data_IF_679527431134
#
_entry.id   IF_679527431134
#
_cell.length_a   1.000
_cell.length_b   1.000
_cell.length_c   1.000
_cell.angle_alpha   90.00
_cell.angle_beta   90.00
_cell.angle_gamma   90.00
#
_symmetry.space_group_name_H-M   'P 1'
#
loop_
_entity.id
_entity.type
_entity.pdbx_description
1 polymer ?
#
# COMPACT_ATOMS: atom_id res chain seq x y z
N UNK A 1 10.16 -0.98 -24.78
CA UNK A 1 8.84 -0.43 -24.07
C UNK A 1 8.65 1.01 -24.35
N UNK A 2 8.37 1.97 -24.66
CA UNK A 2 8.26 3.46 -24.87
C UNK A 2 7.93 4.07 -23.58
N UNK A 3 7.92 3.67 -22.80
CA UNK A 3 7.62 4.13 -21.51
C UNK A 3 6.94 4.78 -20.52
N UNK A 4 5.69 4.27 -21.19
CA UNK A 4 4.32 5.24 -21.51
C UNK A 4 3.22 4.01 -20.93
N UNK A 5 2.37 4.59 -19.96
CA UNK A 5 1.76 3.27 -19.33
C UNK A 5 0.56 3.11 -20.37
N UNK A 6 0.74 1.42 -20.36
CA UNK A 6 -0.06 0.39 -21.01
C UNK A 6 -2.19 0.99 -21.81
N UNK A 7 -2.00 1.25 -22.99
CA UNK A 7 -3.35 1.88 -22.95
C UNK A 7 -3.78 3.30 -23.48
N UNK A 8 -2.40 4.23 -22.74
CA UNK A 8 -2.91 5.21 -22.76
C UNK A 8 -2.61 5.76 -24.21
N UNK A 9 -2.99 7.04 -25.00
CA UNK A 9 -3.06 7.68 -26.56
C UNK A 9 -1.58 7.78 -26.56
N UNK A 10 -0.71 7.66 -27.91
CA UNK A 10 0.48 7.69 -28.34
C UNK A 10 0.51 8.76 -27.93
N UNK A 11 2.06 9.53 -27.57
CA UNK A 11 2.50 10.40 -26.92
C UNK A 11 1.69 11.44 -26.26
N UNK A 12 0.11 11.08 -25.86
CA UNK A 12 -0.87 12.12 -25.05
C UNK A 12 -0.96 11.31 -23.80
N UNK A 13 -2.33 12.13 -23.18
CA UNK A 13 -2.81 11.39 -22.04
C UNK A 13 -4.37 11.32 -22.09
N UNK A 14 -4.79 10.04 -21.57
CA UNK A 14 -6.37 9.67 -21.57
C UNK A 14 -7.08 11.11 -20.80
N UNK A 15 -8.84 10.92 -20.63
CA UNK A 15 -9.18 11.77 -19.92
C UNK A 15 -9.00 11.99 -18.67
N UNK A 16 -9.35 13.17 -17.67
CA UNK A 16 -9.21 12.91 -16.35
C UNK A 16 -9.59 12.40 -15.17
N UNK A 17 -9.08 11.89 -14.40
CA UNK A 17 -9.43 11.50 -13.37
C UNK A 17 -10.20 11.28 -13.07
N UNK A 18 -11.11 9.96 -12.27
CA UNK A 18 -12.48 9.96 -11.71
C UNK A 18 -13.10 8.78 -12.43
N UNK A 19 -13.18 8.48 -14.03
CA UNK A 19 -13.71 7.50 -14.49
C UNK A 19 -13.43 5.95 -14.45
N UNK A 20 -11.93 5.82 -14.24
CA UNK A 20 -11.18 4.68 -14.19
C UNK A 20 -11.50 3.91 -12.39
N UNK A 21 -11.70 4.22 -11.12
CA UNK A 21 -11.62 3.59 -10.22
C UNK A 21 -12.99 2.87 -10.38
N UNK A 22 -12.46 1.48 -9.99
CA UNK A 22 -13.10 0.08 -10.09
C UNK A 22 -13.97 0.61 -11.81
N UNK A 23 -13.47 0.96 -12.42
CA UNK A 23 -14.35 1.13 -13.75
C UNK A 23 -14.77 -0.14 -14.51
N UNK A 24 -15.63 -0.21 -15.26
CA UNK A 24 -15.74 -0.95 -16.46
C UNK A 24 -16.08 -1.01 -17.75
N UNK A 25 -15.52 -1.52 -19.06
CA UNK A 25 -15.36 -0.88 -20.49
C UNK A 25 -14.37 -0.92 -20.97
N UNK A 26 -14.32 -0.53 -22.02
CA UNK A 26 -13.04 -0.97 -23.07
C UNK A 26 -12.38 0.41 -22.44
N UNK A 27 -13.26 1.64 -22.43
CA UNK A 27 -12.63 3.22 -22.18
C UNK A 27 -12.19 3.72 -20.49
N UNK A 28 -12.61 2.40 -19.91
CA UNK A 28 -12.20 2.55 -18.35
C UNK A 28 -10.73 1.50 -17.85
N UNK A 29 -11.09 0.55 -17.97
CA UNK A 29 -10.55 -0.42 -17.33
C UNK A 29 -9.25 -0.85 -18.62
N UNK A 30 -7.81 -0.82 -18.60
CA UNK A 30 -7.03 -0.86 -19.47
C UNK A 30 -5.90 -2.02 -18.58
N UNK A 31 -5.91 -3.54 -19.49
CA UNK A 31 -5.16 -4.56 -18.92
C UNK A 31 -5.72 -5.27 -17.95
N UNK A 32 -7.21 -5.36 -17.76
CA UNK A 32 -7.78 -6.38 -17.08
C UNK A 32 -7.83 -7.56 -17.32
N UNK A 33 -6.88 -8.19 -18.28
CA UNK A 33 -6.46 -10.07 -18.39
C UNK A 33 -5.48 -10.02 -17.89
N UNK A 34 -4.31 -9.46 -17.44
CA UNK A 34 -3.40 -9.46 -16.66
C UNK A 34 -3.67 -9.44 -15.15
N UNK A 35 -4.60 -8.79 -15.18
CA UNK A 35 -4.98 -8.89 -13.38
C UNK A 35 -6.05 -10.02 -12.85
N UNK A 36 -6.92 -10.16 -13.86
CA UNK A 36 -7.38 -11.68 -14.02
C UNK A 36 -6.27 -13.08 -13.81
N UNK A 37 -5.75 -12.43 -14.88
CA UNK A 37 -4.54 -14.11 -15.12
C UNK A 37 -3.85 -14.38 -13.61
N UNK A 38 -3.25 -13.01 -13.16
CA UNK A 38 -2.53 -12.90 -11.83
C UNK A 38 -3.15 -13.17 -10.60
N UNK A 39 -4.31 -12.91 -10.85
CA UNK A 39 -5.40 -13.58 -9.56
C UNK A 39 -5.68 -14.80 -8.94
N UNK A 40 -5.88 -15.33 -10.63
CA UNK A 40 -6.03 -17.03 -10.58
C UNK A 40 -4.67 -17.30 -10.35
N UNK A 41 -3.37 -17.27 -10.73
CA UNK A 41 -2.30 -18.17 -10.59
C UNK A 41 -1.96 -17.66 -9.21
N UNK A 42 -2.21 -16.32 -8.75
CA UNK A 42 -2.00 -16.63 -6.85
C UNK A 42 -2.99 -17.32 -6.02
N UNK A 43 -4.11 -17.55 -6.38
CA UNK A 43 -5.19 -18.59 -6.20
C UNK A 43 -4.45 -19.89 -6.21
N UNK A 44 -4.03 -20.27 -7.01
CA UNK A 44 -3.02 -21.65 -7.53
C UNK A 44 -2.36 -21.82 -6.98
N UNK A 45 -1.36 -21.00 -6.67
CA UNK A 45 0.00 -20.91 -5.91
C UNK A 45 -0.25 -21.08 -4.19
N UNK A 46 -1.48 -20.75 -3.90
CA UNK A 46 -1.36 -20.94 -2.65
C UNK A 46 -1.05 -19.03 -1.78
N UNK A 47 -1.22 -18.28 -2.36
CA UNK A 47 -0.78 -16.76 -1.96
C UNK A 47 -2.15 -16.43 -1.42
N UNK A 48 -2.44 -15.94 -0.57
CA UNK A 48 -3.07 -15.37 0.35
C UNK A 48 -3.83 -13.97 -0.19
N UNK A 49 -4.05 -13.92 -1.76
CA UNK A 49 -4.59 -12.37 -2.27
C UNK A 49 -6.30 -12.86 -1.89
N UNK A 50 -6.80 -11.52 -1.25
CA UNK A 50 -7.80 -11.22 -0.82
C UNK A 50 -9.13 -10.67 -1.65
N UNK A 51 -8.20 -9.86 -2.73
CA UNK A 51 -8.89 -8.81 -3.40
C UNK A 51 -8.31 -8.06 -4.76
N UNK A 52 -8.82 -7.29 -5.56
CA UNK A 52 -7.98 -6.33 -6.86
C UNK A 52 -8.79 -5.33 -7.10
N UNK A 53 -8.67 -4.04 -7.05
CA UNK A 53 -9.65 -3.00 -7.74
C UNK A 53 -9.10 -2.47 -9.08
N UNK A 54 -9.36 -2.22 -10.10
CA UNK A 54 -8.90 -1.09 -10.77
C UNK A 54 -8.51 0.27 -9.80
N UNK A 55 -7.61 1.07 -10.16
CA UNK A 55 -7.50 2.02 -9.27
C UNK A 55 -7.84 3.18 -10.05
N UNK A 56 -7.33 4.57 -9.39
CA UNK A 56 -7.80 6.15 -10.26
C UNK A 56 -7.02 5.75 -10.94
N UNK A 57 -6.14 6.03 -10.74
CA UNK A 57 -5.31 6.27 -12.67
C UNK A 57 -5.66 5.33 -13.71
N UNK A 58 -5.79 5.25 -15.08
CA UNK A 58 -6.36 4.71 -15.69
C UNK A 58 -4.53 3.63 -16.19
N UNK A 59 -4.72 2.58 -16.22
CA UNK A 59 -4.10 1.33 -16.00
C UNK A 59 -3.32 1.15 -15.21
N UNK A 60 -3.45 1.81 -13.65
CA UNK A 60 -3.38 1.79 -12.41
C UNK A 60 -4.27 0.53 -11.89
N UNK A 61 -3.73 -0.71 -11.13
CA UNK A 61 -4.75 -1.63 -10.66
C UNK A 61 -3.77 -1.66 -8.78
N UNK A 62 -4.52 -2.61 -8.21
CA UNK A 62 -4.52 -2.43 -6.77
C UNK A 62 -4.78 -4.33 -6.80
N UNK A 63 -3.83 -5.25 -5.97
CA UNK A 63 -4.56 -6.29 -5.48
C UNK A 63 -3.98 -6.27 -3.81
N UNK A 64 -4.93 -6.80 -3.15
CA UNK A 64 -4.59 -7.08 -1.74
C UNK A 64 -4.22 -8.60 -1.21
N UNK A 65 -3.31 -8.29 -0.32
CA UNK A 65 -2.93 -9.98 0.35
C UNK A 65 -2.99 -9.76 1.69
N UNK A 66 -3.67 -10.78 1.86
CA UNK A 66 -3.93 -11.22 3.72
C UNK A 66 -5.04 -11.44 4.37
N UNK A 67 -5.31 -11.42 5.26
CA UNK A 67 -4.56 -11.45 6.55
C UNK A 67 -3.10 -12.30 6.68
N UNK A 68 -1.85 -11.96 7.01
CA UNK A 68 -1.15 -12.73 6.63
C UNK A 68 -0.31 -13.20 8.51
N UNK A 69 -0.18 -13.94 8.93
CA UNK A 69 0.64 -13.58 10.70
C UNK A 69 2.23 -13.74 10.09
N UNK A 70 2.91 -12.67 10.63
CA UNK A 70 4.44 -12.53 10.40
C UNK A 70 5.02 -12.52 9.37
N UNK A 71 6.35 -13.06 9.37
CA UNK A 71 7.16 -13.16 8.66
C UNK A 71 6.32 -13.51 6.65
N UNK A 72 4.88 -13.93 6.84
CA UNK A 72 4.22 -14.90 6.15
C UNK A 72 3.87 -13.76 5.13
N UNK A 73 3.76 -12.19 5.64
CA UNK A 73 3.26 -11.26 4.86
C UNK A 73 4.24 -11.08 3.89
N UNK A 74 5.24 -10.96 4.05
CA UNK A 74 6.56 -10.42 3.16
C UNK A 74 6.74 -11.62 2.19
N UNK A 75 6.53 -12.62 2.49
CA UNK A 75 6.71 -13.90 1.78
C UNK A 75 5.56 -14.13 0.86
N UNK A 76 4.45 -14.02 0.81
CA UNK A 76 3.22 -14.02 0.26
C UNK A 76 3.19 -13.10 -0.58
N UNK A 77 3.98 -11.54 -0.19
CA UNK A 77 3.41 -10.08 -1.05
C UNK A 77 4.60 -10.47 -2.32
N UNK A 78 5.84 -10.27 -1.40
CA UNK A 78 7.12 -10.96 -2.50
C UNK A 78 6.89 -11.90 -3.46
N UNK A 79 5.67 -13.04 -3.34
CA UNK A 79 5.88 -13.73 -4.44
C UNK A 79 4.56 -13.42 -5.25
N UNK A 80 3.56 -12.98 -5.00
CA UNK A 80 2.23 -12.27 -5.92
C UNK A 80 3.23 -11.10 -6.89
N UNK A 81 4.21 -10.68 -6.49
CA UNK A 81 5.16 -9.52 -7.17
C UNK A 81 5.50 -10.66 -8.13
N UNK A 82 6.39 -11.36 -7.71
CA UNK A 82 6.85 -12.23 -9.09
C UNK A 82 6.18 -12.97 -9.91
N UNK A 83 4.70 -13.54 -9.64
CA UNK A 83 3.85 -13.93 -10.66
C UNK A 83 3.18 -12.82 -11.31
N UNK A 84 3.16 -11.37 -10.95
CA UNK A 84 2.31 -10.41 -11.40
C UNK A 84 3.83 -9.87 -12.53
N UNK A 85 5.23 -9.79 -12.41
CA UNK A 85 5.46 -9.53 -13.50
C UNK A 85 5.68 -11.19 -14.74
N UNK A 86 5.57 -12.13 -13.92
CA UNK A 86 5.77 -13.24 -15.00
C UNK A 86 4.47 -13.45 -16.11
N UNK A 87 3.74 -12.83 -15.23
CA UNK A 87 2.28 -12.80 -15.85
C UNK A 87 2.06 -12.03 -16.75
N UNK A 88 2.84 -10.55 -16.69
CA UNK A 88 2.89 -8.92 -17.39
C UNK A 88 3.88 -9.45 -18.76
N UNK A 89 5.12 -10.36 -18.27
CA UNK A 89 6.07 -10.71 -19.33
C UNK A 89 5.32 -11.64 -20.70
N UNK A 90 4.19 -12.56 -19.97
CA UNK A 90 3.59 -13.13 -21.40
C UNK A 90 2.53 -12.40 -22.00
N UNK A 91 1.97 -11.17 -21.53
CA UNK A 91 1.40 -10.28 -22.03
C UNK A 91 2.26 -9.30 -23.05
N UNK A 92 3.51 -8.99 -22.52
CA UNK A 92 4.35 -7.95 -22.80
C UNK A 92 4.48 -7.06 -22.67
N UNK A 93 3.86 -6.69 -21.53
CA UNK A 93 3.91 -5.25 -20.53
C UNK A 93 4.26 -5.47 -19.17
N UNK A 94 4.84 -3.73 -18.61
CA UNK A 94 5.72 -4.02 -17.45
C UNK A 94 4.87 -3.45 -16.54
N UNK A 95 4.59 -4.08 -14.94
CA UNK A 95 4.14 -3.94 -14.18
C UNK A 95 5.07 -2.82 -13.26
N UNK A 96 4.93 -1.84 -13.18
CA UNK A 96 5.77 -0.91 -11.87
C UNK A 96 5.74 -0.72 -10.79
N UNK A 97 6.17 -0.30 -9.86
CA UNK A 97 5.99 0.02 -8.29
C UNK A 97 6.21 0.91 -8.14
N UNK A 98 6.89 2.18 -8.80
CA UNK A 98 7.54 3.35 -8.85
C UNK A 98 6.34 3.99 -8.49
N UNK A 99 6.38 4.63 -7.02
CA UNK A 99 5.35 5.51 -6.08
C UNK A 99 4.57 6.67 -6.81
N UNK A 100 5.15 6.97 -7.98
CA UNK A 100 4.69 8.49 -8.56
C UNK A 100 5.35 8.23 -9.82
N UNK A 101 4.97 7.42 -10.96
CA UNK A 101 5.06 6.86 -12.26
C UNK A 101 4.75 8.10 -13.23
N UNK A 102 4.25 8.80 -13.07
CA UNK A 102 3.45 10.20 -13.64
C UNK A 102 3.43 11.09 -13.19
N UNK A 103 4.09 12.37 -13.58
CA UNK A 103 4.27 13.66 -12.53
C UNK A 103 2.95 14.04 -12.82
N UNK A 104 2.56 14.80 -11.64
CA UNK A 104 1.36 15.67 -11.83
C UNK A 104 0.09 15.42 -10.87
N UNK A 105 -1.21 15.55 -12.09
CA UNK A 105 -2.54 15.69 -11.60
C UNK A 105 -2.71 13.87 -11.89
N UNK A 106 -2.12 12.56 -11.26
CA UNK A 106 -2.51 11.44 -11.57
C UNK A 106 -2.18 11.01 -9.82
N UNK A 107 -2.44 9.98 -9.80
CA UNK A 107 -2.56 9.26 -8.41
C UNK A 107 -0.89 8.50 -8.56
N UNK A 108 -0.53 8.80 -7.31
CA UNK A 108 0.41 7.76 -6.70
C UNK A 108 0.14 6.43 -6.76
N UNK A 109 1.30 5.48 -6.03
CA UNK A 109 1.16 4.21 -5.76
C UNK A 109 1.68 4.00 -4.68
N UNK A 110 0.81 3.56 -3.42
CA UNK A 110 1.15 3.41 -2.32
C UNK A 110 0.96 1.93 -1.91
N UNK A 111 1.29 1.41 -0.71
CA UNK A 111 1.29 -0.61 -0.05
C UNK A 111 0.84 -0.15 1.13
N UNK A 112 -0.51 0.25 1.40
CA UNK A 112 -1.07 0.66 2.60
C UNK A 112 -1.07 -0.67 3.07
N UNK A 113 -0.60 -0.40 4.34
CA UNK A 113 -0.71 -2.05 5.78
C UNK A 113 -1.80 -2.23 6.55
N UNK A 114 -2.22 -2.91 6.42
CA UNK A 114 -3.35 -3.03 7.29
C UNK A 114 -2.70 -4.25 8.98
N UNK A 115 -2.59 -3.47 10.08
CA UNK A 115 -2.22 -3.87 11.26
C UNK A 115 -3.26 -4.18 12.56
N UNK A 116 -3.02 -5.45 12.83
CA UNK A 116 -3.38 -5.79 14.09
C UNK A 116 -2.72 -6.79 15.31
N UNK A 117 -2.61 -6.89 16.16
CA UNK A 117 -2.55 -7.91 17.05
C UNK A 117 -3.57 -8.28 18.03
N UNK A 118 -3.69 -9.60 18.65
CA UNK A 118 -4.50 -10.17 18.87
C UNK A 118 -5.22 -9.37 20.31
N UNK A 119 -4.75 -8.57 20.95
CA UNK A 119 -5.22 -7.52 21.62
C UNK A 119 -6.34 -6.73 20.89
N UNK A 120 -5.64 -5.96 19.77
CA UNK A 120 -6.14 -5.43 19.04
C UNK A 120 -7.30 -5.72 18.50
N UNK A 121 -8.04 -7.03 18.00
CA UNK A 121 -9.19 -7.62 17.48
C UNK A 121 -9.72 -7.92 18.57
N UNK A 122 -9.68 -7.73 19.74
CA UNK A 122 -10.39 -8.68 21.11
C UNK A 122 -11.47 -7.14 21.46
N UNK A 123 -11.99 -7.55 22.49
CA UNK A 123 -13.06 -6.14 22.89
C UNK A 123 -12.47 -5.50 23.84
N UNK A 124 -12.62 -4.36 23.19
CA UNK A 124 -11.67 -2.67 23.70
C UNK A 124 -10.59 -2.78 22.93
N UNK A 125 -10.29 -3.41 22.15
CA UNK A 125 -8.80 -3.49 21.10
C UNK A 125 -8.24 -2.43 20.74
N UNK A 126 -9.31 -1.03 20.51
CA UNK A 126 -9.18 0.10 20.10
C UNK A 126 -8.07 1.12 20.71
N UNK A 127 -7.96 0.71 22.27
CA UNK A 127 -7.11 1.52 23.41
C UNK A 127 -5.90 1.01 22.79
N UNK A 128 -5.42 -0.81 22.33
CA UNK A 128 -4.04 -0.73 22.00
C UNK A 128 -3.93 -0.12 20.72
N UNK A 129 -4.93 -0.04 19.67
CA UNK A 129 -4.22 0.14 18.52
C UNK A 129 -4.55 1.94 18.68
N UNK A 130 -4.37 2.86 19.33
CA UNK A 130 -4.36 4.36 19.99
C UNK A 130 -2.97 4.76 20.42
N UNK A 131 -2.71 3.62 21.52
CA UNK A 131 -1.06 3.65 21.90
C UNK A 131 -0.35 3.02 20.92
N UNK A 132 -0.49 2.19 19.70
CA UNK A 132 0.60 1.68 18.99
C UNK A 132 0.57 3.03 18.40
N UNK A 133 -0.63 3.61 17.72
CA UNK A 133 -0.90 4.85 16.85
C UNK A 133 0.32 5.87 17.75
N UNK A 134 -0.07 6.05 18.74
CA UNK A 134 0.93 7.18 19.81
C UNK A 134 2.54 6.77 19.50
N UNK A 135 3.40 5.57 19.65
CA UNK A 135 4.43 5.40 19.41
C UNK A 135 4.80 5.00 17.92
N UNK A 136 4.27 5.15 16.78
CA UNK A 136 4.00 5.44 15.52
C UNK A 136 4.50 6.91 15.09
N UNK A 137 3.88 7.95 16.14
CA UNK A 137 3.55 9.40 15.89
C UNK A 137 5.14 9.69 16.42
N UNK A 138 5.61 9.27 17.41
CA UNK A 138 6.53 9.60 17.77
C UNK A 138 7.95 8.78 16.91
N UNK A 139 7.59 8.07 16.22
CA UNK A 139 8.90 7.52 15.25
C UNK A 139 8.71 7.52 13.50
N UNK A 140 7.83 8.54 13.39
CA UNK A 140 7.44 8.93 11.82
C UNK A 140 8.51 8.55 10.74
N UNK A 141 9.62 9.61 11.22
CA UNK A 141 10.72 9.83 9.86
C UNK A 141 11.36 7.98 10.25
N UNK A 142 11.63 7.60 11.09
CA UNK A 142 12.41 5.96 11.15
C UNK A 142 11.56 5.34 10.40
N UNK A 143 9.96 5.04 10.32
CA UNK A 143 9.38 4.61 9.33
C UNK A 143 9.57 5.35 8.05
N UNK A 144 9.31 6.83 7.70
CA UNK A 144 9.52 6.74 6.24
C UNK A 144 11.34 5.99 5.46
N UNK A 145 11.90 6.06 6.46
CA UNK A 145 13.38 5.53 5.89
C UNK A 145 12.93 4.17 5.67
N UNK A 146 12.21 3.29 6.37
CA UNK A 146 11.89 1.77 6.37
C UNK A 146 10.86 1.62 5.01
N UNK A 147 10.24 2.53 4.56
CA UNK A 147 9.40 2.53 3.71
C UNK A 147 9.26 2.79 2.18
N UNK A 148 10.44 3.15 1.97
CA UNK A 148 10.45 2.92 0.37
C UNK A 148 12.31 2.53 0.39
N UNK A 149 13.43 1.92 -0.37
CA UNK A 149 14.61 1.57 -0.88
C UNK A 149 15.50 2.06 -0.44
N UNK A 150 14.99 3.69 -0.99
CA UNK A 150 15.89 5.02 -1.02
C UNK A 150 15.74 5.86 0.47
N UNK A 151 15.21 5.54 1.41
CA UNK A 151 14.94 5.98 2.94
C UNK A 151 14.46 7.08 2.60
N UNK A 152 13.44 7.05 1.54
CA UNK A 152 11.75 8.09 1.66
C UNK A 152 12.38 8.76 0.59
N UNK A 153 13.50 9.07 -0.29
CA UNK A 153 13.39 9.71 -1.70
C UNK A 153 12.54 9.36 -2.63
N UNK A 154 12.09 8.13 -2.70
CA UNK A 154 10.73 8.07 -3.67
C UNK A 154 9.35 8.81 -3.43
N UNK A 155 9.49 7.94 -2.08
CA UNK A 155 8.14 8.19 -1.65
C UNK A 155 8.05 9.86 -1.26
N UNK A 156 8.81 10.62 -1.45
CA UNK A 156 8.12 12.14 -1.43
C UNK A 156 7.92 12.34 -2.73
N UNK A 157 8.20 11.61 -3.88
CA UNK A 157 7.12 11.89 -4.68
C UNK A 157 5.30 11.90 -4.95
N UNK A 158 5.71 11.36 -3.91
CA UNK A 158 3.94 10.85 -3.66
C UNK A 158 3.20 11.28 -2.57
N UNK A 159 3.98 11.33 -1.06
CA UNK A 159 3.35 11.97 -0.04
C UNK A 159 3.66 13.37 0.34
N UNK A 160 2.69 14.25 -1.01
CA UNK A 160 2.48 15.56 -0.82
C UNK A 160 1.37 16.17 0.09
N UNK A 161 0.60 15.15 0.71
CA UNK A 161 -0.60 16.06 1.16
C UNK A 161 -1.80 16.08 0.02
N UNK A 162 -1.83 15.86 -1.35
CA UNK A 162 -2.79 15.78 -2.57
C UNK A 162 -2.71 14.55 -2.75
N UNK A 163 -3.99 14.79 -3.30
CA UNK A 163 -4.73 12.59 -4.33
C UNK A 163 -4.70 12.23 -2.91
N UNK A 164 -5.19 12.03 -2.03
CA UNK A 164 -5.52 10.96 -0.75
C UNK A 164 -4.53 10.53 -0.07
N UNK A 165 -3.40 11.33 -0.11
CA UNK A 165 -2.17 11.41 0.76
C UNK A 165 -1.60 11.91 2.06
N UNK A 166 -0.94 11.62 2.69
CA UNK A 166 -0.25 12.65 3.69
C UNK A 166 0.62 13.28 3.33
N UNK A 167 1.25 14.51 4.39
CA UNK A 167 2.52 15.22 3.93
C UNK A 167 3.95 14.08 4.33
N UNK A 168 4.59 14.18 3.71
CA UNK A 168 5.90 13.02 4.35
C UNK A 168 6.95 13.37 5.70
N UNK A 169 6.27 15.24 5.77
CA UNK A 169 6.44 15.39 7.02
C UNK A 169 6.10 15.93 7.89
N UNK A 170 5.12 15.24 8.02
CA UNK A 170 3.72 15.17 9.24
C UNK A 170 3.04 13.85 9.36
N UNK A 171 2.96 13.29 10.63
CA UNK A 171 2.26 12.66 10.70
C UNK A 171 0.89 12.70 11.78
N UNK A 172 -0.14 11.83 10.91
CA UNK A 172 -1.35 12.35 11.25
C UNK A 172 -1.82 10.64 11.09
N UNK A 173 -3.26 11.14 12.56
CA UNK A 173 -4.07 9.71 12.22
C UNK A 173 -5.29 10.65 12.59
N UNK A 174 -6.48 9.47 11.90
CA UNK A 174 -7.78 9.75 12.50
C UNK A 174 -8.73 8.49 11.67
N UNK A 175 -9.90 8.50 12.89
CA UNK A 175 -10.92 7.71 12.43
C UNK A 175 -11.45 7.97 10.80
N UNK A 176 -11.59 7.26 9.85
CA UNK A 176 -11.90 7.47 8.31
C UNK A 176 -11.07 8.11 7.67
N UNK A 177 -10.22 8.96 7.81
CA UNK A 177 -9.19 9.62 7.39
C UNK A 177 -8.20 9.54 6.45
N UNK A 178 -8.74 9.40 5.26
CA UNK A 178 -7.89 9.16 3.80
C UNK A 178 -6.93 10.14 3.87
N UNK A 179 -7.11 11.29 4.64
CA UNK A 179 -5.62 12.61 4.01
C UNK A 179 -4.67 11.98 5.39
N UNK A 180 -4.96 11.35 5.93
CA UNK A 180 -3.80 11.13 7.50
C UNK A 180 -2.73 10.06 6.76
N UNK A 181 -1.83 10.33 8.01
CA UNK A 181 -0.97 8.99 7.81
C UNK A 181 -1.18 7.82 8.45
N UNK A 182 -2.17 7.59 9.14
CA UNK A 182 -2.70 6.81 9.63
C UNK A 182 -4.48 6.74 9.81
N UNK A 183 -4.97 5.56 9.32
CA UNK A 183 -6.46 5.29 9.32
C UNK A 183 -6.99 4.25 10.42
N UNK A 184 -7.99 4.43 11.01
CA UNK A 184 -8.69 4.08 11.85
C UNK A 184 -10.16 3.64 10.67
N UNK A 185 -10.42 2.43 10.22
CA UNK A 185 -11.43 2.41 10.16
C UNK A 185 -12.65 2.94 10.49
N UNK A 186 -13.84 3.26 9.92
CA UNK A 186 -15.10 3.55 10.70
C UNK A 186 -15.83 2.40 11.63
N UNK A 187 -15.62 1.41 10.94
CA UNK A 187 -16.46 0.08 11.71
C UNK A 187 -15.52 -0.11 12.36
N UNK A 188 -13.69 -0.41 12.77
CA UNK A 188 -13.09 -0.66 13.73
C UNK A 188 -13.30 0.73 14.82
N UNK A 189 -13.90 2.24 14.65
CA UNK A 189 -13.71 3.03 15.63
C UNK A 189 -15.49 2.48 15.94
N UNK A 190 -16.12 2.64 15.35
CA UNK A 190 -17.57 2.00 16.26
C UNK A 190 -17.79 0.86 17.16
N UNK A 191 -17.11 -0.44 16.66
CA UNK A 191 -16.85 -1.76 17.25
C UNK A 191 -15.86 -1.87 18.25
N UNK A 192 -14.81 -0.63 18.23
CA UNK A 192 -13.85 -0.70 19.15
C UNK A 192 -12.68 -2.11 19.19
N UNK A 193 -12.61 -2.25 18.49
CA UNK A 193 -11.65 -3.40 17.87
C UNK A 193 -11.44 -3.10 16.52
N UNK A 194 -10.18 -4.29 16.14
CA UNK A 194 -9.32 -4.61 14.56
C UNK A 194 -8.70 -4.50 14.40
N UNK A 195 -8.22 -3.53 13.63
CA UNK A 195 -7.03 -3.18 12.87
C UNK A 195 -6.81 -1.91 12.77
N UNK A 196 -5.80 -0.79 12.46
CA UNK A 196 -5.43 0.53 11.74
C UNK A 196 -4.47 0.56 10.58
N UNK A 197 -4.54 0.95 9.54
CA UNK A 197 -4.15 0.89 8.07
C UNK A 197 -3.53 2.23 8.34
N UNK A 198 -1.44 1.68 7.93
CA UNK A 198 -0.63 2.56 7.64
C UNK A 198 -0.65 2.85 6.36
N UNK A 199 -0.68 4.18 5.76
CA UNK A 199 -0.90 4.50 4.82
C UNK A 199 -0.08 5.27 3.89
N UNK A 200 1.20 5.78 4.31
CA UNK A 200 2.51 5.50 4.41
C UNK A 200 3.58 5.12 3.38
N UNK A 201 3.56 3.46 3.69
CA UNK A 201 3.96 2.96 2.84
C UNK A 201 4.19 3.05 1.05
N UNK A 202 5.54 3.59 0.65
CA UNK A 202 5.26 3.29 -0.94
C UNK A 202 5.29 1.94 -1.74
N UNK A 203 4.30 1.98 -2.91
CA UNK A 203 4.21 0.85 -3.83
C UNK A 203 5.98 -0.24 -3.74
N UNK A 204 6.66 0.21 -4.09
CA UNK A 204 8.41 -0.40 -4.09
C UNK A 204 8.23 -0.96 -2.39
N UNK A 205 8.03 -0.42 -1.39
CA UNK A 205 8.29 -0.91 -0.31
C UNK A 205 9.22 -2.45 -0.35
N UNK A 206 10.07 -2.97 0.54
CA UNK A 206 10.18 -4.19 1.04
C UNK A 206 9.15 -4.63 2.51
N UNK A 207 8.20 -5.33 1.78
CA UNK A 207 7.15 -5.83 3.11
C UNK A 207 7.75 -6.44 4.36
N UNK A 208 9.26 -6.78 4.02
CA UNK A 208 9.89 -7.48 5.14
C UNK A 208 10.83 -5.83 6.36
N UNK A 209 10.57 -5.25 5.23
CA UNK A 209 10.96 -4.04 6.03
C UNK A 209 10.13 -3.06 6.97
N UNK A 210 9.01 -3.41 6.24
CA UNK A 210 7.87 -2.16 6.60
C UNK A 210 7.43 -3.29 7.68
N UNK A 211 7.18 -4.31 7.67
CA UNK A 211 6.48 -5.46 8.74
C UNK A 211 7.18 -5.23 9.82
N UNK A 212 9.06 -5.64 9.91
CA UNK A 212 10.03 -5.26 10.90
C UNK A 212 9.46 -3.98 11.93
N UNK A 213 9.65 -2.85 11.22
CA UNK A 213 9.48 -1.63 11.58
C UNK A 213 7.82 -0.98 12.61
N UNK A 214 6.98 -1.72 12.01
CA UNK A 214 5.82 -2.21 12.51
C UNK A 214 5.98 -2.62 14.05
N UNK A 215 6.60 -3.84 13.94
CA UNK A 215 6.83 -4.46 14.99
C UNK A 215 7.70 -4.03 15.81
N UNK A 216 8.62 -3.72 15.58
CA UNK A 216 10.02 -3.12 16.57
C UNK A 216 8.96 -1.78 17.53
N UNK A 217 8.45 -0.67 16.53
CA UNK A 217 7.83 0.30 16.80
C UNK A 217 6.89 -0.03 18.20
N UNK A 218 6.03 -0.63 17.45
CA UNK A 218 4.29 -0.95 18.00
C UNK A 218 4.50 -1.79 19.46
N UNK A 219 5.44 -3.05 19.57
CA UNK A 219 5.21 -4.15 20.09
C UNK A 219 6.83 -4.61 20.95
N UNK A 220 7.75 -3.64 21.03
CA UNK A 220 9.00 -3.68 21.41
C UNK A 220 9.25 -2.51 21.79
N UNK A 221 8.65 -1.74 21.95
CA UNK A 221 8.79 -0.04 22.45
C UNK A 221 9.92 0.77 22.28
N UNK A 222 10.66 -0.15 20.87
CA UNK A 222 11.77 0.93 20.64
C UNK A 222 11.85 2.30 20.61
N UNK A 223 12.13 2.67 20.99
CA UNK A 223 12.60 4.34 20.79
C UNK A 223 14.45 5.00 19.56
N UNK A 224 13.74 5.74 19.13
CA UNK A 224 15.16 6.49 18.44
C UNK A 224 15.56 6.36 16.96
N UNK A 225 16.36 6.06 16.22
CA UNK A 225 16.76 6.27 14.94
C UNK A 225 16.89 4.88 14.27
N UNK A 226 17.43 3.87 15.40
CA UNK A 226 18.35 2.93 14.63
C UNK A 226 17.72 1.47 15.48
N UNK A 227 17.66 0.79 14.64
CA UNK A 227 16.91 -0.69 14.91
C UNK A 227 17.89 -0.96 15.86
N UNK A 228 17.32 -1.61 17.76
CA UNK A 228 17.97 -2.23 18.38
C UNK A 228 18.36 -4.27 18.37
N UNK A 229 20.14 -3.98 18.37
CA UNK A 229 20.45 -5.31 18.15
C UNK A 229 19.74 -6.02 19.31
N UNK A 230 19.91 -7.78 19.57
CA UNK A 230 18.84 -8.47 20.51
C UNK A 230 19.77 -9.52 20.15
#
# INVERSE_FOLDING_TARGET
TDGHPFGWPSNGFPGPQGPYYCGVGADKAYGRDIVEAHYRACLYAGVMICGTNAEVMPAQWEFQIGPCEGINMGDHLWVARFILHRVCEDFGVVASFDPKPIPGNWNGAGCHTNFSTKEMREDGGLKFIEECIEKLGKRHNYHIRAYDPKGGLDNARRLTGHHETSNIHEFSAGVANRGASIRIPRTVGQEKKGYFEDRRPSANCDPYAVTQALIRTCLLDEEGEEPVEY
#
